data_IF_994212684385
#
_entry.id   IF_994212684385
#
_cell.length_a   1.000
_cell.length_b   1.000
_cell.length_c   1.000
_cell.angle_alpha   90.00
_cell.angle_beta   90.00
_cell.angle_gamma   90.00
#
_symmetry.space_group_name_H-M   'P 1'
#
loop_
_entity.id
_entity.type
_entity.pdbx_description
1 polymer ?
#
# COMPACT_ATOMS: atom_id res chain seq x y z
N UNK A 1 -25.93 -33.95 -20.95
CA UNK A 1 -25.21 -33.03 -20.64
C UNK A 1 -24.99 -32.03 -19.45
N UNK A 2 -24.10 -31.81 -19.10
CA UNK A 2 -24.57 -30.96 -17.23
C UNK A 2 -24.07 -29.72 -18.18
N UNK A 3 -25.41 -29.07 -17.06
CA UNK A 3 -25.49 -27.57 -17.50
C UNK A 3 -24.62 -26.93 -16.57
N UNK A 4 -23.72 -25.99 -17.49
CA UNK A 4 -22.81 -24.84 -16.49
C UNK A 4 -23.04 -24.00 -16.25
N UNK A 5 -22.98 -23.12 -15.37
CA UNK A 5 -23.96 -21.92 -14.87
C UNK A 5 -22.81 -20.93 -15.21
N UNK A 6 -23.47 -19.91 -14.88
CA UNK A 6 -22.63 -18.65 -15.78
C UNK A 6 -21.85 -18.47 -13.90
N UNK A 7 -20.85 -17.65 -13.28
CA UNK A 7 -20.77 -16.79 -12.45
C UNK A 7 -19.38 -15.91 -13.29
N UNK A 8 -21.32 -14.93 -13.24
CA UNK A 8 -20.26 -13.38 -13.05
C UNK A 8 -19.31 -12.63 -12.19
N UNK A 9 -18.15 -12.44 -12.19
CA UNK A 9 -17.77 -12.29 -11.53
C UNK A 9 -17.63 -10.79 -11.48
N UNK A 10 -18.27 -10.32 -10.17
CA UNK A 10 -18.54 -8.84 -9.86
C UNK A 10 -17.47 -8.18 -9.38
N UNK A 11 -17.52 -7.22 -10.31
CA UNK A 11 -16.66 -6.18 -10.18
C UNK A 11 -17.02 -5.49 -8.71
N UNK A 12 -15.95 -5.94 -7.73
CA UNK A 12 -16.43 -5.01 -6.48
C UNK A 12 -14.76 -3.75 -6.92
N UNK A 13 -15.79 -3.04 -7.56
CA UNK A 13 -14.76 -1.35 -7.41
C UNK A 13 -15.11 -1.38 -6.05
N UNK A 14 -13.64 -1.20 -4.58
CA UNK A 14 -13.94 -0.38 -3.93
C UNK A 14 -13.29 0.59 -4.19
N UNK A 15 -14.37 1.83 -4.69
CA UNK A 15 -14.20 3.45 -4.58
C UNK A 15 -13.20 4.35 -3.70
N UNK A 16 -12.36 4.38 -4.14
CA UNK A 16 -10.84 4.63 -3.10
C UNK A 16 -12.14 5.65 -2.16
N UNK A 17 -11.85 5.63 -0.98
CA UNK A 17 -11.92 7.01 0.08
C UNK A 17 -11.10 7.82 -0.57
N UNK A 18 -11.43 8.91 -1.29
CA UNK A 18 -10.89 10.04 -0.93
C UNK A 18 -11.02 10.83 0.11
N UNK A 19 -10.35 10.57 1.35
CA UNK A 19 -10.19 11.28 2.24
C UNK A 19 -9.40 12.43 1.87
N UNK A 20 -9.66 13.68 1.46
CA UNK A 20 -8.50 14.56 1.71
C UNK A 20 -8.87 15.25 3.31
N UNK A 21 -7.96 14.27 3.62
CA UNK A 21 -7.57 14.36 5.22
C UNK A 21 -7.20 15.82 5.86
N UNK A 22 -7.06 16.69 5.12
CA UNK A 22 -6.42 18.16 5.47
C UNK A 22 -4.84 17.91 6.12
N UNK A 23 -4.12 16.66 5.94
CA UNK A 23 -3.23 17.13 6.51
C UNK A 23 -2.23 16.96 5.35
N UNK A 24 -1.04 17.96 5.64
CA UNK A 24 -0.03 18.70 5.11
C UNK A 24 1.18 18.12 5.70
N UNK A 25 2.10 17.64 5.16
CA UNK A 25 3.24 16.51 5.35
C UNK A 25 4.53 17.62 4.44
N UNK A 26 4.27 19.13 3.38
CA UNK A 26 5.27 19.15 2.83
C UNK A 26 6.24 19.98 3.59
N UNK A 27 5.66 20.33 4.74
CA UNK A 27 6.96 20.85 6.10
C UNK A 27 7.86 19.87 6.06
N UNK A 28 7.84 18.84 6.21
CA UNK A 28 8.40 17.39 6.72
C UNK A 28 9.65 17.07 5.86
N UNK A 29 10.48 18.41 5.59
CA UNK A 29 11.42 17.84 4.25
C UNK A 29 12.62 17.77 4.60
N UNK A 30 12.93 17.28 6.28
CA UNK A 30 14.25 16.60 6.11
C UNK A 30 14.43 15.26 6.91
N UNK A 31 15.27 14.93 7.51
CA UNK A 31 15.12 13.64 8.12
C UNK A 31 15.10 13.77 9.75
N UNK A 32 15.72 14.95 9.85
CA UNK A 32 15.61 15.73 11.44
C UNK A 32 14.06 15.80 11.92
N UNK A 33 13.23 16.53 10.97
CA UNK A 33 11.54 16.54 11.33
C UNK A 33 11.02 15.52 11.33
N UNK A 34 11.58 14.50 10.08
CA UNK A 34 10.59 13.34 10.16
C UNK A 34 10.92 12.84 11.30
N UNK A 35 12.40 12.71 12.41
CA UNK A 35 12.33 12.30 13.33
C UNK A 35 12.16 12.53 14.73
N UNK A 36 11.91 13.89 14.75
CA UNK A 36 11.08 14.52 15.84
C UNK A 36 9.38 13.79 15.52
N UNK A 37 8.60 14.22 14.40
CA UNK A 37 7.92 13.50 14.48
C UNK A 37 7.53 11.85 14.85
N UNK A 38 8.50 11.04 14.39
CA UNK A 38 8.16 10.01 15.28
C UNK A 38 8.27 9.83 16.59
N UNK A 39 9.21 10.74 17.07
CA UNK A 39 9.90 10.85 18.79
C UNK A 39 8.20 11.60 19.18
N UNK A 40 7.57 11.93 18.51
CA UNK A 40 5.72 12.65 19.16
C UNK A 40 5.02 11.80 18.88
N UNK A 41 5.45 10.71 18.22
CA UNK A 41 4.25 9.51 17.78
C UNK A 41 3.42 9.52 16.92
N UNK A 42 4.09 10.83 15.90
CA UNK A 42 2.85 11.29 14.93
C UNK A 42 3.17 11.13 13.60
N UNK A 43 4.20 10.24 13.07
CA UNK A 43 4.70 9.32 12.50
C UNK A 43 5.33 8.26 12.38
N UNK A 44 4.97 6.99 11.74
CA UNK A 44 5.44 5.33 11.97
C UNK A 44 5.80 4.91 11.04
N UNK A 45 7.35 4.20 11.28
CA UNK A 45 7.64 3.46 10.18
C UNK A 45 7.09 2.25 9.37
N UNK A 46 6.54 2.22 8.09
CA UNK A 46 6.23 0.95 7.44
C UNK A 46 7.11 0.40 6.72
N UNK A 47 7.07 -0.93 6.44
CA UNK A 47 7.53 -1.31 5.16
C UNK A 47 6.83 -1.16 3.60
N UNK A 48 7.57 -0.91 2.77
CA UNK A 48 6.58 -0.91 1.52
C UNK A 48 6.42 -2.11 0.91
N UNK A 49 7.74 -3.15 0.62
CA UNK A 49 7.22 -4.44 0.12
C UNK A 49 7.10 -5.29 1.88
N UNK A 50 6.34 -6.22 2.01
CA UNK A 50 5.37 -6.83 3.45
C UNK A 50 6.98 -7.70 3.23
N UNK A 51 6.95 -7.90 5.03
CA UNK A 51 7.96 -8.77 5.33
C UNK A 51 7.46 -10.74 4.96
N UNK A 52 6.37 -10.62 4.96
CA UNK A 52 5.77 -11.79 4.87
C UNK A 52 5.70 -12.03 3.04
N UNK A 53 5.99 -11.66 2.55
CA UNK A 53 6.51 -11.91 1.26
C UNK A 53 8.43 -11.58 1.12
N UNK A 54 9.04 -11.36 1.91
CA UNK A 54 10.40 -11.57 1.92
C UNK A 54 11.23 -9.79 2.40
N UNK A 55 10.49 -8.78 2.60
CA UNK A 55 10.63 -7.81 2.33
C UNK A 55 11.36 -7.20 3.29
N UNK A 56 12.49 -6.88 3.30
CA UNK A 56 13.60 -6.68 4.71
C UNK A 56 13.31 -5.30 5.14
N UNK A 57 13.90 -4.84 6.51
CA UNK A 57 13.44 -3.51 7.29
C UNK A 57 15.12 -3.13 6.95
N UNK A 58 15.00 -2.64 5.41
CA UNK A 58 16.39 -1.72 4.62
C UNK A 58 15.90 -0.09 4.64
N UNK A 59 16.17 0.60 4.75
CA UNK A 59 15.59 2.31 4.05
C UNK A 59 15.15 2.29 2.47
N UNK A 60 15.51 1.80 1.69
CA UNK A 60 14.93 1.41 0.52
C UNK A 60 13.43 0.44 0.44
N UNK A 61 13.51 0.18 1.58
CA UNK A 61 12.11 -0.67 2.02
C UNK A 61 11.32 -0.22 3.05
N UNK A 62 11.46 1.10 3.37
CA UNK A 62 10.76 1.15 4.45
C UNK A 62 10.89 2.73 4.44
N UNK A 63 9.37 3.47 4.90
CA UNK A 63 8.69 5.01 4.64
C UNK A 63 8.35 4.90 6.18
N UNK A 64 8.10 6.74 6.07
CA UNK A 64 6.96 7.03 7.07
C UNK A 64 5.95 7.65 7.19
N UNK A 65 4.73 7.24 8.03
CA UNK A 65 3.58 7.37 7.23
C UNK A 65 3.00 7.83 8.95
N UNK A 66 1.80 9.05 8.54
CA UNK A 66 0.90 9.16 9.65
C UNK A 66 0.29 7.67 10.34
N UNK A 67 -0.56 7.99 11.63
CA UNK A 67 -1.59 7.60 12.23
C UNK A 67 -2.55 6.69 11.28
N UNK A 68 -3.17 5.52 11.61
CA UNK A 68 -4.38 5.06 10.49
C UNK A 68 -3.30 4.62 9.32
N UNK A 69 -2.03 4.63 8.62
CA UNK A 69 -1.96 4.05 7.49
C UNK A 69 -1.32 2.97 7.95
N UNK A 70 -0.54 2.24 8.80
CA UNK A 70 -0.03 1.18 9.18
C UNK A 70 -1.07 -0.10 9.00
N UNK A 71 -2.11 0.40 9.57
CA UNK A 71 -3.43 -0.55 9.76
C UNK A 71 -4.19 -0.76 8.22
N UNK A 72 -4.63 0.45 7.87
CA UNK A 72 -4.19 0.04 5.96
C UNK A 72 -3.37 -0.46 5.31
N UNK A 73 -2.54 -0.34 5.51
CA UNK A 73 -1.25 -1.59 5.13
C UNK A 73 -1.08 -2.56 5.63
N UNK A 74 -1.95 -3.45 6.49
CA UNK A 74 -1.72 -4.21 7.30
C UNK A 74 -2.95 -5.49 6.40
N UNK A 75 -3.96 -4.27 6.45
CA UNK A 75 -5.33 -5.15 5.51
C UNK A 75 -5.43 -5.49 4.19
N UNK A 76 -4.39 -4.47 3.46
CA UNK A 76 -4.38 -4.42 2.43
C UNK A 76 -3.17 -5.83 1.71
N UNK A 77 -1.94 -6.05 2.94
CA UNK A 77 -1.26 -7.24 3.32
C UNK A 77 -1.84 -8.72 3.00
N UNK A 78 -2.98 -8.04 4.24
CA UNK A 78 -3.84 -9.47 4.74
C UNK A 78 -4.44 -10.21 3.43
N UNK A 79 -4.72 -9.23 2.71
CA UNK A 79 -5.51 -9.47 1.27
C UNK A 79 -5.08 -10.09 0.43
N UNK A 80 -3.71 -9.63 0.08
CA UNK A 80 -2.59 -9.90 -1.23
C UNK A 80 -1.81 -11.56 -0.92
N UNK A 81 -1.93 -11.46 0.42
CA UNK A 81 -1.62 -12.86 1.21
C UNK A 81 -2.36 -14.30 0.49
N UNK A 82 -3.69 -13.95 0.92
CA UNK A 82 -4.42 -14.63 0.44
C UNK A 82 -4.65 -14.84 -1.63
N UNK A 83 -4.42 -13.54 -1.94
CA UNK A 83 -4.36 -13.88 -3.40
C UNK A 83 -2.94 -14.75 -3.78
N UNK A 84 -2.18 -14.00 -3.29
CA UNK A 84 -0.74 -15.35 -3.86
C UNK A 84 -1.20 -16.86 -3.37
N UNK A 85 -1.69 -17.60 -2.17
CA UNK A 85 -2.41 -18.65 -1.71
C UNK A 85 -3.12 -19.30 -2.49
N UNK A 86 -4.24 -18.12 -3.46
CA UNK A 86 -5.08 -18.66 -4.48
C UNK A 86 -4.57 -18.55 -6.00
N UNK A 87 -3.05 -18.31 -5.86
CA UNK A 87 -2.20 -18.42 -7.07
C UNK A 87 -2.59 -17.38 -8.16
N UNK A 88 -3.72 -16.24 -7.63
CA UNK A 88 -4.40 -15.37 -8.65
C UNK A 88 -3.07 -14.13 -9.34
N UNK A 89 -1.72 -14.23 -7.93
CA UNK A 89 -0.75 -13.20 -8.14
C UNK A 89 0.27 -13.72 -7.48
N UNK A 90 1.58 -13.19 -8.91
CA UNK A 90 2.84 -13.74 -8.23
C UNK A 90 3.94 -12.71 -8.45
N UNK A 91 3.87 -11.76 -8.99
CA UNK A 91 4.52 -10.75 -9.14
C UNK A 91 3.57 -8.77 -7.89
N UNK A 92 4.30 -8.50 -6.92
CA UNK A 92 3.73 -7.30 -7.26
C UNK A 92 4.82 -6.46 -7.48
N UNK A 93 4.69 -5.01 -7.08
CA UNK A 93 5.47 -3.62 -6.86
C UNK A 93 4.90 -2.90 -6.21
N UNK A 94 5.89 -1.99 -5.63
CA UNK A 94 5.00 -0.90 -4.41
C UNK A 94 6.10 0.08 -4.73
N UNK A 95 5.31 1.54 -4.69
CA UNK A 95 5.97 2.81 -5.24
C UNK A 95 5.18 4.24 -4.32
N UNK A 96 6.23 4.20 -3.43
CA UNK A 96 5.93 5.60 -2.67
C UNK A 96 5.60 6.85 -3.57
N UNK A 97 4.94 7.68 -3.86
CA UNK A 97 5.04 8.83 -4.49
C UNK A 97 5.05 9.98 -3.52
N UNK A 98 5.84 11.06 -3.81
CA UNK A 98 5.92 12.53 -2.96
C UNK A 98 5.82 13.62 -3.75
N UNK A 99 4.99 14.56 -2.76
CA UNK A 99 4.65 15.89 -2.91
C UNK A 99 6.00 16.86 -2.47
N UNK A 100 6.44 17.19 -3.65
CA UNK A 100 7.57 18.36 -3.52
C UNK A 100 9.13 17.55 -3.05
N UNK A 101 9.51 18.05 -1.34
CA UNK A 101 10.86 17.35 -1.07
C UNK A 101 10.28 16.89 0.12
N UNK A 102 9.36 16.48 0.14
CA UNK A 102 8.59 16.00 1.63
C UNK A 102 9.49 14.88 1.70
N UNK A 103 9.12 14.19 3.15
CA UNK A 103 9.83 12.49 3.33
C UNK A 103 8.86 11.50 3.76
N UNK A 104 7.65 12.17 3.96
CA UNK A 104 6.56 11.47 3.96
C UNK A 104 5.66 11.50 2.47
N UNK A 105 5.31 9.71 2.05
CA UNK A 105 4.92 9.55 0.71
C UNK A 105 3.21 10.79 1.06
N UNK A 106 2.58 11.11 -0.33
CA UNK A 106 1.89 11.52 -0.67
C UNK A 106 0.45 10.17 -0.30
N UNK A 107 1.35 9.17 -1.02
CA UNK A 107 0.56 8.01 -1.39
C UNK A 107 1.54 6.71 -1.85
N UNK A 108 0.70 5.67 -1.54
CA UNK A 108 1.44 4.52 -1.85
C UNK A 108 1.04 3.69 -2.80
N UNK A 109 1.46 2.92 -4.02
CA UNK A 109 0.37 2.24 -5.07
C UNK A 109 1.16 0.67 -5.61
N UNK A 110 0.03 -0.23 -4.91
CA UNK A 110 0.58 -1.47 -5.41
C UNK A 110 0.37 -2.10 -6.69
N UNK A 111 0.95 -2.25 -7.78
CA UNK A 111 0.89 -2.97 -8.94
C UNK A 111 1.13 -4.27 -8.42
N UNK A 112 0.05 -5.62 -8.93
CA UNK A 112 -0.30 -6.88 -8.50
C UNK A 112 -0.42 -7.51 -10.20
N UNK A 113 0.50 -8.46 -10.66
CA UNK A 113 -0.28 -9.05 -11.85
C UNK A 113 0.59 -10.90 -11.11
N UNK A 114 -0.42 -11.30 -12.24
CA UNK A 114 0.42 -12.92 -12.37
C UNK A 114 0.87 -13.55 -14.07
N UNK A 115 2.10 -13.84 -13.91
CA UNK A 115 2.87 -13.99 -15.19
C UNK A 115 1.64 -14.80 -16.40
N UNK A 116 1.36 -15.91 -15.92
CA UNK A 116 0.06 -16.62 -16.81
C UNK A 116 -1.37 -16.03 -16.83
N UNK A 117 -1.96 -15.16 -16.10
CA UNK A 117 -2.95 -15.23 -16.05
C UNK A 117 -3.71 -13.46 -15.91
N UNK A 118 -4.70 -13.38 -16.35
CA UNK A 118 -5.45 -11.90 -16.21
C UNK A 118 -5.90 -11.54 -15.23
N UNK A 119 -5.50 -10.85 -14.46
CA UNK A 119 -5.96 -10.38 -12.94
C UNK A 119 -5.43 -9.81 -12.02
N UNK A 120 -5.42 -8.67 -11.99
CA UNK A 120 -5.11 -7.52 -11.20
C UNK A 120 -5.87 -7.11 -9.67
N UNK A 121 -5.04 -6.90 -8.72
CA UNK A 121 -5.59 -6.16 -7.18
C UNK A 121 -4.09 -4.93 -7.47
N UNK A 122 -5.26 -3.83 -7.19
CA UNK A 122 -4.07 -2.64 -7.49
C UNK A 122 -4.25 -1.55 -6.40
N UNK A 123 -4.04 -1.80 -5.33
CA UNK A 123 -4.91 -1.07 -4.08
C UNK A 123 -3.88 0.07 -4.21
N UNK A 124 -4.15 1.61 -3.67
CA UNK A 124 -3.64 2.60 -3.72
C UNK A 124 -3.96 3.41 -2.18
N UNK A 125 -3.22 2.96 -1.65
CA UNK A 125 -3.26 4.09 0.05
C UNK A 125 -2.88 5.58 -0.15
N UNK A 126 -3.56 6.31 -0.33
CA UNK A 126 -3.57 8.41 -0.21
C UNK A 126 -3.32 8.42 1.58
N UNK A 127 -2.40 9.48 1.51
CA UNK A 127 -1.98 9.67 2.41
C UNK A 127 -2.47 11.32 2.96
N UNK A 128 -1.87 12.47 1.99
CA UNK A 128 -2.00 13.30 2.07
C UNK A 128 -1.95 14.28 0.71
#
# INVERSE_FOLDING_TARGET
>A
MKKLLMTILGVLGMSGANADTGLDFSHVNSREKTMALVQEGKLFKILLFPSEFGGEDIPQNSVYVPAGIPEIKDQITETLIRFVEQGLIDNMQVNPEYKGNSFVPSKIKMSTSHSGKSGEFNPTIEIW
#
